data_IF_723864328211
#
_entry.id   IF_723864328211
#
_cell.length_a   1.000
_cell.length_b   1.000
_cell.length_c   1.000
_cell.angle_alpha   90.00
_cell.angle_beta   90.00
_cell.angle_gamma   90.00
#
_symmetry.space_group_name_H-M   'P 1'
#
loop_
_entity.id
_entity.type
_entity.pdbx_description
1 polymer ?
#
# COMPACT_ATOMS: atom_id res chain seq x y z
N UNK A 1 5.47 -13.88 -21.35
CA UNK A 1 3.76 -14.14 -21.78
C UNK A 1 3.19 -14.25 -20.24
N UNK A 2 2.01 -13.11 -19.93
CA UNK A 2 1.59 -13.47 -18.14
C UNK A 2 0.66 -15.02 -18.56
N UNK A 3 0.83 -15.43 -17.17
CA UNK A 3 0.46 -16.44 -16.88
C UNK A 3 -1.29 -16.20 -16.94
N UNK A 4 -2.06 -17.19 -17.77
CA UNK A 4 -3.71 -17.45 -17.98
C UNK A 4 -3.88 -17.35 -16.41
N UNK A 5 -3.63 -18.30 -15.91
CA UNK A 5 -3.80 -18.37 -14.03
C UNK A 5 -2.51 -18.30 -13.23
N UNK A 6 -2.96 -18.45 -11.98
CA UNK A 6 -2.47 -18.23 -10.76
C UNK A 6 -2.00 -19.54 -10.28
N UNK A 7 -0.90 -20.12 -10.41
CA UNK A 7 -0.23 -21.51 -10.15
C UNK A 7 -0.97 -22.20 -8.92
N UNK A 8 -0.76 -23.46 -8.57
CA UNK A 8 -1.35 -23.93 -7.56
C UNK A 8 -0.46 -23.65 -6.41
N UNK A 9 0.69 -24.11 -6.87
CA UNK A 9 1.82 -23.49 -5.64
C UNK A 9 2.36 -22.13 -5.03
N UNK A 10 1.84 -21.30 -6.02
CA UNK A 10 1.59 -19.56 -5.69
C UNK A 10 0.60 -19.64 -4.86
N UNK A 11 -0.73 -20.18 -5.45
CA UNK A 11 -1.74 -19.99 -4.42
C UNK A 11 -1.30 -20.80 -2.87
N UNK A 12 -0.81 -21.97 -2.79
CA UNK A 12 -0.58 -22.60 -1.68
C UNK A 12 0.08 -21.68 -0.84
N UNK A 13 1.03 -21.38 -1.42
CA UNK A 13 2.12 -20.24 -0.78
C UNK A 13 1.20 -18.73 0.03
N UNK A 14 0.40 -18.42 -0.86
CA UNK A 14 -0.60 -16.96 -0.39
C UNK A 14 -1.33 -17.31 0.25
N UNK A 15 -1.74 -18.79 0.54
CA UNK A 15 -2.86 -19.02 1.82
C UNK A 15 -2.29 -19.28 2.92
N UNK A 16 -1.03 -19.04 3.23
CA UNK A 16 -0.34 -19.07 4.31
C UNK A 16 -0.65 -18.02 5.10
N UNK A 17 -0.88 -16.32 4.29
CA UNK A 17 -0.79 -15.15 4.36
C UNK A 17 -2.16 -15.42 5.17
N UNK A 18 -2.16 -14.64 6.99
CA UNK A 18 -3.16 -14.16 7.59
C UNK A 18 -3.42 -12.56 7.60
N UNK A 19 -2.29 -11.88 7.36
CA UNK A 19 -2.28 -10.46 7.54
C UNK A 19 -1.36 -10.21 6.45
N UNK A 20 -2.17 -8.37 6.20
CA UNK A 20 -1.42 -7.79 4.79
C UNK A 20 -1.16 -6.38 4.89
N UNK A 21 -0.15 -6.15 4.49
CA UNK A 21 0.07 -4.64 4.70
C UNK A 21 0.12 -3.94 3.55
N UNK A 22 -0.86 -2.88 3.24
CA UNK A 22 -0.67 -2.14 2.28
C UNK A 22 -0.70 -0.24 2.35
N UNK A 23 0.65 0.10 1.64
CA UNK A 23 0.97 1.36 2.37
C UNK A 23 0.52 2.30 0.89
N UNK A 24 -0.05 3.76 0.78
CA UNK A 24 -0.42 4.45 -0.02
C UNK A 24 -1.60 4.18 -1.39
N UNK A 25 -2.90 2.87 -0.90
CA UNK A 25 -3.03 2.65 -1.44
C UNK A 25 -4.37 3.36 -2.02
N UNK A 26 -5.05 4.82 -1.62
CA UNK A 26 -5.64 5.73 -1.90
C UNK A 26 -7.27 4.74 -1.81
N UNK A 27 -7.93 4.54 -2.79
CA UNK A 27 -9.20 3.81 -2.54
C UNK A 27 -9.07 2.33 -3.38
N UNK A 28 -8.20 1.97 -3.45
CA UNK A 28 -7.35 0.34 -4.10
C UNK A 28 -7.65 -0.09 -3.26
N UNK A 29 -9.37 -0.71 -3.11
CA UNK A 29 -9.56 -1.94 -2.03
C UNK A 29 -9.63 -3.33 -2.87
N UNK A 30 -9.49 -3.66 -3.87
CA UNK A 30 -9.90 -4.84 -4.51
C UNK A 30 -9.01 -5.64 -4.38
N UNK A 31 -7.64 -5.61 -4.01
CA UNK A 31 -6.64 -6.42 -3.37
C UNK A 31 -7.33 -7.27 -2.18
N UNK A 32 -8.45 -6.64 -1.02
CA UNK A 32 -9.29 -7.45 -0.12
C UNK A 32 -9.86 -8.52 -0.65
N UNK A 33 -9.93 -8.52 -2.05
CA UNK A 33 -11.58 -9.53 -2.89
C UNK A 33 -10.60 -10.14 -3.17
N UNK A 34 -9.34 -10.31 -3.67
CA UNK A 34 -8.25 -11.28 -4.75
C UNK A 34 -9.02 -13.05 -3.69
N UNK A 35 -8.70 -13.95 -4.86
CA UNK A 35 -9.28 -15.03 -4.82
C UNK A 35 -8.30 -16.00 -3.60
N UNK A 36 -6.89 -15.57 -4.01
CA UNK A 36 -5.49 -16.42 -3.23
C UNK A 36 -5.50 -15.61 -2.37
N UNK A 37 -6.14 -14.29 -1.48
CA UNK A 37 -5.74 -13.92 -0.19
C UNK A 37 -7.41 -14.37 0.46
N UNK A 38 -8.15 -15.45 -0.16
CA UNK A 38 -9.48 -16.19 0.99
C UNK A 38 -8.63 -16.35 2.04
N UNK A 39 -7.90 -16.86 2.71
CA UNK A 39 -7.43 -17.23 4.15
C UNK A 39 -7.21 -15.80 5.23
N UNK A 40 -6.72 -14.46 4.60
CA UNK A 40 -6.33 -13.49 4.71
C UNK A 40 -7.27 -13.08 5.99
N UNK A 41 -7.16 -12.64 7.15
CA UNK A 41 -8.33 -12.01 7.82
C UNK A 41 -8.13 -10.73 8.33
N UNK A 42 -7.11 -10.13 8.28
CA UNK A 42 -6.69 -8.48 8.12
C UNK A 42 -6.10 -8.30 6.95
N UNK A 43 -6.21 -6.70 7.19
CA UNK A 43 -5.84 -5.98 5.95
C UNK A 43 -5.33 -4.73 6.33
N UNK A 44 -4.06 -4.07 6.67
CA UNK A 44 -3.65 -3.19 7.28
C UNK A 44 -3.41 -1.86 6.35
N UNK A 45 -4.03 -1.18 5.64
CA UNK A 45 -4.33 0.00 5.29
C UNK A 45 -3.68 1.33 5.75
N UNK A 46 -2.46 1.75 5.47
CA UNK A 46 -1.67 2.96 5.65
C UNK A 46 -1.85 4.37 4.33
N UNK A 47 -2.38 5.12 4.88
CA UNK A 47 -2.35 6.72 4.03
C UNK A 47 -1.98 7.71 4.41
N UNK A 48 -1.55 9.13 3.86
CA UNK A 48 -0.97 10.20 4.55
C UNK A 48 -2.07 10.73 4.22
N UNK A 49 -2.97 10.41 3.39
CA UNK A 49 -4.26 11.81 3.12
C UNK A 49 -5.33 11.09 4.40
N UNK A 50 -6.33 11.86 4.46
CA UNK A 50 -6.64 13.13 3.14
C UNK A 50 -5.37 14.48 3.68
N UNK A 51 -4.09 14.47 4.02
CA UNK A 51 -3.42 15.54 4.29
C UNK A 51 -2.79 16.19 3.27
N UNK A 52 -2.01 15.36 2.58
CA UNK A 52 -1.39 15.18 1.52
C UNK A 52 -0.56 13.85 0.62
N UNK A 53 -0.30 13.80 -0.41
CA UNK A 53 0.52 12.57 -0.96
C UNK A 53 2.12 12.72 -0.30
N UNK A 54 2.18 14.08 -0.33
CA UNK A 54 3.97 14.75 0.27
C UNK A 54 4.26 15.18 1.95
N UNK A 55 3.27 14.57 2.69
CA UNK A 55 2.92 14.73 3.77
C UNK A 55 4.03 14.98 4.92
N UNK A 56 4.29 16.03 5.87
CA UNK A 56 5.16 17.05 6.30
C UNK A 56 5.05 17.53 7.58
N UNK A 57 6.05 18.21 8.08
CA UNK A 57 5.83 19.02 9.54
C UNK A 57 5.11 19.49 9.40
N UNK A 58 4.52 20.56 8.38
CA UNK A 58 4.13 21.66 8.41
C UNK A 58 2.86 21.55 7.35
N UNK A 59 1.15 21.42 7.68
CA UNK A 59 0.56 21.23 7.06
C UNK A 59 0.10 22.38 5.70
N UNK A 60 -0.05 21.80 5.05
CA UNK A 60 -0.68 22.55 3.64
C UNK A 60 -1.63 22.66 3.02
N UNK A 61 -2.92 22.98 3.20
CA UNK A 61 -4.20 22.94 2.92
C UNK A 61 -4.72 22.63 1.33
N UNK A 62 -4.04 23.05 0.31
CA UNK A 62 -4.42 22.71 -0.98
C UNK A 62 -3.77 21.53 -1.48
N UNK A 63 -3.40 20.63 -0.16
CA UNK A 63 -3.14 19.16 -0.49
C UNK A 63 -4.18 18.47 -0.04
N UNK A 64 -5.28 19.44 0.77
CA UNK A 64 -6.18 18.19 1.42
C UNK A 64 -7.00 17.66 0.61
N UNK A 65 -7.50 16.24 0.89
CA UNK A 65 -8.53 15.21 -0.04
C UNK A 65 -9.89 15.38 0.82
N UNK A 66 -10.62 16.30 0.51
CA UNK A 66 -12.01 16.36 0.99
C UNK A 66 -13.00 15.09 0.94
N UNK A 67 -12.95 14.94 -0.14
CA UNK A 67 -13.51 13.21 -0.47
C UNK A 67 -13.00 12.15 -0.60
N UNK A 68 -11.74 12.33 -0.09
CA UNK A 68 -11.05 11.17 0.08
C UNK A 68 -11.43 9.94 1.09
N UNK A 69 -12.64 10.22 2.11
CA UNK A 69 -13.40 9.62 3.40
C UNK A 69 -14.28 8.66 2.50
N UNK A 70 -15.19 9.57 2.58
CA UNK A 70 -16.13 9.54 1.41
C UNK A 70 -16.40 8.18 0.49
N UNK A 71 -15.12 8.31 -0.18
CA UNK A 71 -14.90 7.44 -1.40
C UNK A 71 -14.22 5.91 -1.25
N UNK A 72 -13.92 6.21 -0.03
CA UNK A 72 -12.78 4.80 0.77
C UNK A 72 -13.93 4.03 1.35
N UNK A 73 -15.01 4.84 1.79
CA UNK A 73 -16.21 4.15 2.90
C UNK A 73 -17.39 3.47 1.86
N UNK A 74 -17.34 4.55 0.31
CA UNK A 74 -18.28 3.70 -0.13
C UNK A 74 -18.01 2.43 -1.08
N UNK A 75 -16.42 2.47 -1.41
CA UNK A 75 -15.78 1.57 -1.90
C UNK A 75 -15.68 0.58 -0.86
N UNK A 76 -15.32 0.67 0.43
CA UNK A 76 -15.71 -0.60 1.20
C UNK A 76 -16.48 -0.99 1.45
N UNK A 77 -17.74 -0.48 0.94
CA UNK A 77 -19.12 -0.69 1.09
C UNK A 77 -19.55 -1.29 0.15
N UNK A 78 -19.10 -1.48 -0.98
CA UNK A 78 -19.15 -2.07 -2.65
C UNK A 78 -18.67 -3.28 -2.37
N UNK A 79 -17.93 -3.85 -1.81
CA UNK A 79 -17.08 -5.25 -1.61
C UNK A 79 -17.54 -5.58 0.16
N UNK A 80 -18.39 -5.48 0.17
CA UNK A 80 -19.40 -5.51 1.62
C UNK A 80 -18.54 -5.12 2.86
N UNK A 81 -18.22 -4.25 2.88
CA UNK A 81 -17.13 -3.87 4.18
C UNK A 81 -17.83 -3.00 5.04
N UNK A 82 -18.56 -2.99 5.77
CA UNK A 82 -19.20 -1.68 6.79
C UNK A 82 -17.68 -0.59 8.22
N UNK A 83 -18.14 0.16 8.34
CA UNK A 83 -17.29 0.77 9.20
C UNK A 83 -17.88 0.37 10.43
N UNK A 84 -17.26 -0.01 11.57
CA UNK A 84 -17.46 -0.75 12.51
C UNK A 84 -16.88 0.27 13.61
N UNK A 85 -15.84 0.84 13.61
CA UNK A 85 -15.60 2.08 14.15
C UNK A 85 -14.22 3.21 13.78
N UNK A 86 -14.45 3.63 14.45
CA UNK A 86 -13.15 5.52 13.88
C UNK A 86 -13.08 5.38 15.21
N UNK A 87 -11.14 5.33 15.67
CA UNK A 87 -10.43 5.79 16.61
C UNK A 87 -9.59 6.97 16.38
N UNK A 88 -9.39 8.35 16.76
CA UNK A 88 -8.80 8.91 16.30
C UNK A 88 -7.42 8.81 17.74
N UNK A 89 -6.02 8.38 17.10
CA UNK A 89 -5.00 8.59 17.44
C UNK A 89 -4.18 9.14 18.35
N UNK A 90 -4.52 10.29 17.66
CA UNK A 90 -3.76 11.74 18.50
C UNK A 90 -4.88 12.76 18.43
N UNK A 91 -5.47 13.18 19.48
CA UNK A 91 -6.67 14.08 19.47
C UNK A 91 -6.30 15.63 19.13
N UNK A 92 -4.51 15.51 19.70
CA UNK A 92 -4.22 17.21 19.56
C UNK A 92 -3.12 17.40 18.17
N UNK A 93 -2.60 16.51 17.50
CA UNK A 93 -1.84 16.55 16.37
C UNK A 93 -1.46 18.02 15.47
N UNK A 94 -3.03 18.35 15.30
CA UNK A 94 -2.87 19.28 14.52
C UNK A 94 -2.54 20.48 14.50
N UNK A 95 -2.33 20.76 16.49
CA UNK A 95 -1.41 21.75 16.98
C UNK A 95 0.22 21.70 16.58
N UNK A 96 0.58 20.59 16.10
CA UNK A 96 2.00 20.33 15.51
C UNK A 96 2.03 20.59 14.19
N UNK A 97 0.94 20.34 13.28
CA UNK A 97 1.33 20.74 11.81
C UNK A 97 0.10 21.91 11.25
N UNK A 98 -0.49 22.30 11.75
CA UNK A 98 -1.26 23.85 11.96
C UNK A 98 -0.54 25.35 12.27
N UNK A 99 -0.30 25.96 11.49
CA UNK A 99 -1.04 27.34 12.15
C UNK A 99 -2.00 28.04 12.72
N UNK A 100 -2.19 29.49 13.36
CA UNK A 100 -3.42 29.51 14.51
C UNK A 100 -4.67 29.72 13.40
N UNK A 101 -4.39 30.45 12.42
CA UNK A 101 -6.02 29.88 11.64
C UNK A 101 -6.04 28.90 11.20
N UNK A 102 -5.25 27.97 10.89
CA UNK A 102 -6.08 26.46 10.53
C UNK A 102 -6.39 25.89 11.70
N UNK A 103 -5.94 26.43 12.71
CA UNK A 103 -5.94 25.36 14.06
C UNK A 103 -7.55 25.85 14.13
N UNK A 104 -8.02 26.85 14.10
CA UNK A 104 -9.57 27.45 14.18
C UNK A 104 -10.23 27.25 13.54
N UNK A 105 -9.87 26.64 12.36
CA UNK A 105 -11.23 25.91 11.28
C UNK A 105 -10.65 24.51 10.67
N UNK A 106 -10.08 23.77 11.34
CA UNK A 106 -9.80 22.83 11.44
C UNK A 106 -10.96 21.31 11.41
N UNK A 107 -11.91 21.91 12.34
CA UNK A 107 -13.22 21.13 12.32
C UNK A 107 -13.89 21.16 11.46
N UNK A 108 -14.18 22.21 11.01
CA UNK A 108 -14.60 22.29 9.64
C UNK A 108 -14.47 21.89 8.29
N UNK A 109 -13.33 22.73 8.31
CA UNK A 109 -12.37 22.30 6.95
C UNK A 109 -11.90 20.94 6.27
N UNK A 110 -11.19 20.47 7.84
CA UNK A 110 -10.04 19.51 7.68
C UNK A 110 -10.65 18.52 8.75
N UNK A 111 -11.45 17.69 8.65
CA UNK A 111 -12.27 17.32 9.81
C UNK A 111 -11.52 15.99 10.28
N UNK A 112 -10.39 15.21 8.93
CA UNK A 112 -9.48 14.26 9.40
C UNK A 112 -8.01 14.69 9.34
N UNK A 113 -8.47 15.66 9.90
CA UNK A 113 -6.51 16.02 9.69
C UNK A 113 -5.64 15.51 10.37
N UNK A 114 -6.11 14.83 11.64
CA UNK A 114 -5.68 14.17 13.02
C UNK A 114 -5.34 12.69 12.01
N UNK A 115 -4.37 11.98 12.75
CA UNK A 115 -4.20 10.49 12.72
C UNK A 115 -5.32 9.96 12.69
N UNK A 116 -6.12 8.86 12.17
CA UNK A 116 -7.05 8.25 12.54
C UNK A 116 -6.81 6.25 11.67
N UNK A 117 -7.90 5.96 12.58
CA UNK A 117 -8.22 4.56 12.30
C UNK A 117 -9.56 4.61 11.85
N UNK A 118 -10.26 4.00 10.88
CA UNK A 118 -11.15 3.48 10.19
C UNK A 118 -11.49 1.72 10.02
N UNK A 119 -12.00 1.21 11.26
CA UNK A 119 -11.99 -0.06 11.33
C UNK A 119 -13.29 -0.54 10.20
N UNK A 120 -13.01 -1.26 8.98
CA UNK A 120 -14.16 -2.26 8.88
C UNK A 120 -14.42 -3.53 8.64
N UNK A 121 -15.55 -3.88 8.95
CA UNK A 121 -15.78 -5.47 9.01
C UNK A 121 -16.97 -5.58 7.70
N UNK A 122 -15.84 -7.02 7.14
CA UNK A 122 -17.00 -7.51 5.81
C UNK A 122 -18.44 -8.55 6.41
N UNK A 123 -19.20 -8.05 6.22
CA UNK A 123 -20.63 -8.74 6.46
C UNK A 123 -20.13 -10.45 6.04
N UNK A 124 -19.78 -10.60 4.99
CA UNK A 124 -19.75 -12.16 4.28
C UNK A 124 -18.84 -13.05 4.92
N UNK A 125 -17.43 -12.75 4.94
CA UNK A 125 -16.09 -12.94 5.08
C UNK A 125 -15.77 -12.95 6.34
N UNK A 126 -15.98 -12.23 7.26
CA UNK A 126 -15.55 -11.56 8.55
C UNK A 126 -14.50 -11.30 8.30
N UNK A 127 -13.30 -11.01 7.38
CA UNK A 127 -12.63 -9.96 6.92
C UNK A 127 -12.57 -8.67 7.78
N UNK A 128 -11.22 -8.31 8.02
CA UNK A 128 -11.23 -7.02 8.74
C UNK A 128 -10.44 -5.60 7.60
N UNK A 129 -10.70 -4.82 8.02
CA UNK A 129 -9.83 -3.74 7.18
C UNK A 129 -9.35 -2.87 8.46
N UNK A 130 -7.86 -2.35 8.30
CA UNK A 130 -7.90 -1.19 9.32
C UNK A 130 -7.08 -0.16 8.58
N UNK A 131 -7.81 1.05 8.61
CA UNK A 131 -7.32 2.10 7.31
C UNK A 131 -6.95 3.19 8.41
N UNK A 132 -5.47 3.13 8.36
CA UNK A 132 -4.85 4.20 9.26
C UNK A 132 -4.72 5.18 8.27
N UNK A 133 -5.62 6.41 8.44
CA UNK A 133 -5.63 8.07 7.25
C UNK A 133 -4.62 8.78 8.40
N UNK A 134 -4.17 9.93 7.71
CA UNK A 134 -3.74 10.70 8.31
C UNK A 134 -2.64 10.31 8.79
N UNK A 135 -1.53 9.39 8.57
CA UNK A 135 -0.80 8.91 8.91
C UNK A 135 0.10 8.11 8.12
N UNK A 136 1.48 9.51 8.42
CA UNK A 136 2.90 9.42 8.38
C UNK A 136 3.82 8.65 9.15
N UNK A 137 4.40 6.90 8.63
CA UNK A 137 4.80 6.76 9.51
C UNK A 137 6.30 7.44 10.10
N UNK A 138 6.94 8.20 9.78
CA UNK A 138 7.81 9.22 10.31
C UNK A 138 7.77 9.99 10.90
N UNK A 139 6.14 10.48 11.19
CA UNK A 139 6.17 11.90 12.24
C UNK A 139 5.31 11.45 13.31
N UNK A 140 3.99 10.46 13.05
CA UNK A 140 3.34 10.00 13.74
C UNK A 140 2.55 8.55 13.96
N UNK A 141 4.12 7.48 14.14
CA UNK A 141 3.73 6.33 14.03
C UNK A 141 3.31 6.32 15.74
N UNK A 142 2.33 5.21 15.73
CA UNK A 142 2.17 4.49 17.12
C UNK A 142 1.94 3.49 17.71
N UNK A 143 1.93 3.09 18.61
CA UNK A 143 2.17 1.82 18.95
C UNK A 143 1.27 0.28 18.20
N UNK A 144 0.00 1.29 18.35
CA UNK A 144 -1.09 0.12 17.58
C UNK A 144 -0.54 -0.13 15.96
N UNK A 145 -0.08 0.80 15.55
CA UNK A 145 0.35 0.56 13.63
C UNK A 145 1.39 -0.21 14.15
N UNK A 146 2.45 0.24 14.56
CA UNK A 146 3.63 -0.61 15.12
C UNK A 146 3.63 -2.00 14.77
N UNK A 147 2.77 -2.42 15.70
CA UNK A 147 2.56 -4.03 15.93
C UNK A 147 1.65 -4.40 15.07
N UNK A 148 0.82 -3.81 13.96
CA UNK A 148 0.49 -4.27 12.73
C UNK A 148 0.82 -4.01 11.93
N UNK A 149 1.46 -3.15 11.88
CA UNK A 149 3.24 -3.42 10.81
C UNK A 149 4.05 -4.94 11.17
N UNK A 150 4.69 -4.85 12.31
CA UNK A 150 5.65 -6.02 13.13
C UNK A 150 4.90 -7.83 12.13
N UNK A 151 3.09 -7.65 12.73
CA UNK A 151 2.64 -9.05 13.10
C UNK A 151 1.89 -9.18 11.40
N UNK A 152 2.45 -8.25 11.10
CA UNK A 152 1.79 -8.74 9.31
C UNK A 152 2.72 -9.76 8.27
N UNK A 153 2.19 -10.43 7.45
CA UNK A 153 2.79 -11.59 7.52
C UNK A 153 3.49 -11.34 5.81
N UNK A 154 2.45 -10.24 5.05
CA UNK A 154 3.14 -9.84 3.42
C UNK A 154 2.85 -8.19 3.64
N UNK A 155 3.46 -7.71 2.35
CA UNK A 155 3.23 -6.29 2.01
C UNK A 155 3.08 -6.08 0.56
N UNK A 156 1.41 -5.20 -0.04
CA UNK A 156 1.38 -5.49 -1.08
C UNK A 156 2.37 -3.85 -1.42
N UNK A 157 2.99 -3.25 -2.38
CA UNK A 157 3.27 -2.51 -3.46
C UNK A 157 2.20 -2.57 -4.54
N UNK A 158 1.50 -1.23 -4.46
CA UNK A 158 1.07 -0.61 -6.17
C UNK A 158 0.74 0.89 -5.56
N UNK A 159 1.07 1.46 -7.49
CA UNK A 159 1.33 2.90 -7.21
C UNK A 159 1.57 3.44 -6.39
N UNK A 160 2.20 3.14 -5.02
CA UNK A 160 3.26 4.34 -4.43
C UNK A 160 3.86 2.94 -3.51
N UNK A 161 5.66 3.89 -3.39
CA UNK A 161 6.77 2.69 -2.48
C UNK A 161 6.65 3.73 -1.37
N UNK A 162 6.49 2.21 -0.30
CA UNK A 162 6.95 3.03 1.38
C UNK A 162 8.40 3.67 1.19
N UNK A 163 7.91 4.53 2.20
CA UNK A 163 9.88 4.98 3.05
C UNK A 163 10.46 3.30 3.49
N UNK A 164 11.57 4.12 3.34
CA UNK A 164 12.32 3.16 3.93
C UNK A 164 12.94 3.20 5.17
N UNK A 165 11.48 3.69 6.38
CA UNK A 165 11.47 3.50 7.39
C UNK A 165 10.64 2.50 7.70
N UNK A 166 9.82 2.31 6.87
CA UNK A 166 8.87 0.86 7.13
C UNK A 166 9.61 -0.16 7.58
N UNK A 167 11.18 -0.06 6.82
CA UNK A 167 11.57 -1.39 6.90
C UNK A 167 12.12 -1.57 8.42
N UNK A 168 12.35 -0.72 9.10
CA UNK A 168 12.89 -0.22 10.38
C UNK A 168 11.83 -1.31 11.42
N UNK A 169 10.51 -1.17 11.07
CA UNK A 169 9.28 -1.79 12.14
C UNK A 169 9.34 -3.62 11.54
N UNK A 170 10.36 -4.30 10.69
CA UNK A 170 10.15 -5.50 10.31
C UNK A 170 10.73 -6.62 11.16
N UNK A 171 10.42 -7.16 11.79
CA UNK A 171 11.37 -8.08 13.19
C UNK A 171 11.36 -9.36 12.40
N UNK A 172 10.88 -9.77 11.35
CA UNK A 172 10.59 -10.93 10.65
C UNK A 172 10.60 -10.42 8.80
N UNK A 173 10.81 -11.39 7.77
CA UNK A 173 10.94 -10.62 6.84
C UNK A 173 9.46 -11.09 6.38
N UNK A 174 8.87 -10.35 5.38
CA UNK A 174 7.96 -10.45 4.72
C UNK A 174 7.30 -10.75 3.29
N UNK A 175 6.26 -11.34 2.57
CA UNK A 175 5.87 -11.39 1.61
C UNK A 175 5.57 -10.02 1.08
N UNK A 176 6.59 -9.38 -0.09
CA UNK A 176 6.77 -8.81 -1.22
C UNK A 176 5.31 -9.09 -2.12
N UNK A 177 4.17 -8.37 -1.85
CA UNK A 177 3.01 -8.59 -3.41
C UNK A 177 3.49 -7.20 -4.21
N UNK A 178 3.67 -7.14 -5.28
CA UNK A 178 3.74 -6.00 -6.22
C UNK A 178 2.57 -6.21 -7.16
N UNK A 179 2.02 -5.12 -7.68
CA UNK A 179 1.03 -5.20 -8.91
C UNK A 179 1.93 -4.32 -10.58
N UNK A 180 1.74 -4.82 -11.11
CA UNK A 180 1.90 -4.51 -12.77
C UNK A 180 1.73 -3.18 -12.98
N UNK A 181 0.80 -2.19 -12.21
CA UNK A 181 0.28 -1.16 -12.06
C UNK A 181 1.44 -0.01 -11.95
N UNK A 182 2.91 -0.59 -11.27
CA UNK A 182 3.52 -0.18 -10.60
C UNK A 182 5.11 0.23 -11.51
N UNK A 183 5.58 1.03 -11.41
CA UNK A 183 6.76 1.15 -12.17
C UNK A 183 7.83 1.03 -11.00
N UNK A 184 8.47 -0.48 -11.01
CA UNK A 184 9.23 -0.89 -10.39
C UNK A 184 10.64 0.02 -10.57
N UNK A 185 11.80 0.08 -9.83
CA UNK A 185 12.87 0.71 -10.32
C UNK A 185 13.70 -0.23 -10.91
N UNK A 186 14.40 -0.49 -12.25
CA UNK A 186 14.69 -1.17 -13.06
C UNK A 186 16.16 -0.35 -13.36
N UNK A 187 17.61 -1.61 -13.09
CA UNK A 187 18.61 -1.22 -13.49
C UNK A 187 18.84 -0.07 -14.29
N UNK A 188 18.16 -0.13 -15.25
CA UNK A 188 18.57 0.75 -16.66
C UNK A 188 17.89 2.48 -16.44
N UNK A 189 16.84 2.40 -15.84
CA UNK A 189 16.08 3.48 -15.58
C UNK A 189 16.24 4.19 -13.95
N UNK A 190 16.90 3.58 -12.88
CA UNK A 190 17.30 3.68 -11.31
C UNK A 190 17.43 5.02 -11.17
N UNK A 191 18.26 6.13 -12.10
CA UNK A 191 18.55 7.45 -12.22
C UNK A 191 17.51 8.10 -12.32
N UNK A 192 16.82 8.43 -13.29
CA UNK A 192 15.68 8.77 -13.75
C UNK A 192 14.25 8.90 -12.93
N UNK A 193 13.92 8.37 -12.16
CA UNK A 193 12.76 8.49 -11.50
C UNK A 193 13.00 8.60 -9.94
N UNK A 194 14.33 8.48 -9.26
CA UNK A 194 15.04 8.62 -8.13
C UNK A 194 15.53 9.41 -8.10
N UNK A 195 14.80 10.61 -6.96
CA UNK A 195 15.66 11.65 -6.23
C UNK A 195 16.48 11.00 -5.31
N UNK A 196 17.75 11.54 -5.80
CA UNK A 196 18.79 11.23 -4.13
C UNK A 196 18.04 11.06 -3.22
N UNK A 197 17.57 11.88 -3.05
CA UNK A 197 16.69 11.99 -2.02
C UNK A 197 15.55 11.11 -1.43
N UNK A 198 15.05 10.53 -2.08
CA UNK A 198 14.04 9.62 -2.04
C UNK A 198 14.45 8.03 -1.11
N UNK A 199 13.81 8.39 -0.09
CA UNK A 199 14.18 7.36 0.97
C UNK A 199 12.68 6.46 0.73
N UNK A 200 12.99 5.53 -0.18
CA UNK A 200 12.27 4.65 -0.62
C UNK A 200 12.57 3.18 -0.52
N UNK A 201 11.70 2.13 0.30
CA UNK A 201 11.79 1.00 0.76
C UNK A 201 12.50 -0.27 -0.45
N UNK A 202 11.58 0.11 -1.46
CA UNK A 202 11.56 -1.09 -2.57
C UNK A 202 12.72 -0.85 -3.36
N UNK A 203 13.33 0.27 -3.33
CA UNK A 203 14.27 0.85 -4.41
C UNK A 203 15.71 0.42 -3.69
N UNK A 204 15.70 1.16 -2.54
CA UNK A 204 16.61 0.51 -1.32
C UNK A 204 17.21 -1.13 -1.78
N UNK A 205 15.84 -2.20 -1.29
CA UNK A 205 15.75 -3.55 -1.66
C UNK A 205 16.75 -3.65 -2.52
N UNK A 206 16.22 -3.11 -3.80
CA UNK A 206 15.92 -4.14 -5.12
C UNK A 206 17.90 -3.67 -5.16
N UNK A 207 18.26 -2.82 -4.58
CA UNK A 207 20.22 -2.69 -4.64
C UNK A 207 20.82 -2.96 -4.03
N UNK A 208 20.22 -4.14 -3.04
CA UNK A 208 21.34 -4.75 -2.21
C UNK A 208 21.30 -5.96 -2.85
N UNK A 209 22.21 -6.80 -1.92
CA UNK A 209 22.67 -8.08 -2.07
C UNK A 209 21.84 -8.79 -1.45
N UNK A 210 21.69 -9.82 -2.40
CA UNK A 210 20.02 -11.14 -2.46
C UNK A 210 20.20 -11.64 -0.38
N UNK A 211 21.60 -11.21 -0.01
CA UNK A 211 21.22 -12.27 1.89
C UNK A 211 21.21 -11.34 2.51
N UNK A 212 21.32 -9.47 1.88
CA UNK A 212 20.70 -8.73 3.22
C UNK A 212 19.33 -8.66 2.57
N UNK A 213 18.85 -8.53 1.09
CA UNK A 213 17.65 -8.35 0.87
C UNK A 213 16.37 -9.10 1.31
N UNK A 214 17.31 -10.77 2.58
CA UNK A 214 17.03 -11.76 2.36
C UNK A 214 15.90 -11.51 3.96
N UNK A 215 16.87 -10.15 4.93
CA UNK A 215 16.12 -9.86 6.04
C UNK A 215 14.86 -9.25 6.28
N UNK A 216 14.81 -8.66 5.06
CA UNK A 216 13.04 -7.57 4.75
C UNK A 216 12.14 -8.92 3.93
N UNK A 217 12.30 -9.33 3.21
CA UNK A 217 11.47 -10.33 2.40
C UNK A 217 12.17 -11.38 2.04
N UNK A 218 11.20 -12.27 2.43
CA UNK A 218 11.26 -13.65 2.17
C UNK A 218 10.88 -14.26 0.89
N UNK A 219 10.05 -13.70 0.28
CA UNK A 219 9.26 -14.11 -0.94
C UNK A 219 8.68 -12.97 -2.04
N UNK A 220 8.63 -13.16 -3.00
CA UNK A 220 8.47 -11.96 -4.06
C UNK A 220 7.28 -12.52 -4.85
N UNK A 221 5.97 -11.89 -5.17
CA UNK A 221 5.29 -12.14 -6.06
C UNK A 221 4.76 -10.61 -6.59
N UNK A 222 4.02 -11.06 -7.92
CA UNK A 222 3.84 -10.46 -8.60
C UNK A 222 2.08 -10.37 -9.38
N UNK A 223 1.32 -9.59 -9.05
CA UNK A 223 0.18 -9.33 -9.49
C UNK A 223 -0.30 -8.65 -10.32
N UNK A 224 -0.97 -9.34 -11.86
CA UNK A 224 -1.64 -8.18 -12.78
C UNK A 224 -2.53 -7.62 -12.28
N UNK A 225 -2.57 -6.52 -13.00
CA UNK A 225 -3.43 -5.81 -12.51
C UNK A 225 -4.81 -6.06 -13.46
N UNK A 226 -4.45 -6.38 -14.90
CA UNK A 226 -5.73 -6.79 -15.68
C UNK A 226 -6.21 -8.03 -15.65
N UNK A 227 -5.79 -9.03 -15.55
CA UNK A 227 -6.39 -10.09 -15.15
C UNK A 227 -6.07 -11.06 -13.67
N UNK A 228 -5.88 -10.11 -12.53
CA UNK A 228 -5.38 -10.58 -11.03
C UNK A 228 -4.32 -11.80 -10.92
N UNK A 229 -4.20 -12.43 -12.28
CA UNK A 229 -3.22 -13.52 -11.71
C UNK A 229 -2.07 -13.55 -11.51
N UNK A 230 -1.40 -14.46 -10.38
CA UNK A 230 -0.37 -13.76 -9.44
C UNK A 230 0.50 -14.62 -9.99
N UNK A 231 2.16 -14.25 -10.08
CA UNK A 231 2.86 -14.88 -10.80
C UNK A 231 4.12 -14.76 -8.99
N UNK A 232 4.82 -16.05 -9.42
CA UNK A 232 5.93 -16.04 -8.34
C UNK A 232 7.34 -15.37 -9.09
N UNK A 233 8.42 -14.31 -8.15
CA UNK A 233 9.52 -13.97 -8.82
C UNK A 233 10.23 -14.22 -7.67
N UNK A 234 11.80 -14.63 -8.51
CA UNK A 234 12.88 -14.66 -7.57
C UNK A 234 13.53 -13.63 -6.35
N UNK A 235 12.89 -12.16 -6.82
CA UNK A 235 13.63 -10.74 -6.55
C UNK A 235 12.60 -9.68 -7.10
N UNK A 236 12.84 -8.37 -6.54
CA UNK A 236 12.22 -7.32 -6.86
C UNK A 236 12.59 -6.82 -8.46
N UNK A 237 13.76 -7.25 -9.08
CA UNK A 237 14.16 -6.83 -10.47
C UNK A 237 13.36 -7.64 -11.09
N UNK A 238 13.02 -9.66 -10.93
CA UNK A 238 11.99 -9.69 -11.41
C UNK A 238 10.47 -9.22 -11.81
N UNK A 239 10.34 -9.09 -10.48
CA UNK A 239 8.74 -7.63 -10.70
C UNK A 239 8.88 -6.82 -11.32
N UNK A 240 10.11 -6.53 -11.59
CA UNK A 240 10.02 -4.63 -12.58
C UNK A 240 10.16 -5.16 -13.97
N UNK A 241 10.77 -6.37 -14.24
CA UNK A 241 10.88 -7.20 -15.63
C UNK A 241 9.76 -7.60 -16.25
N UNK A 242 8.84 -8.23 -15.06
CA UNK A 242 7.49 -8.66 -15.43
C UNK A 242 6.59 -7.50 -15.78
N UNK A 243 6.56 -6.67 -15.13
CA UNK A 243 5.67 -5.60 -15.00
C UNK A 243 5.78 -4.69 -16.37
N UNK A 244 7.28 -4.49 -16.84
CA UNK A 244 7.57 -3.80 -17.78
C UNK A 244 6.60 -4.64 -19.42
N UNK A 245 6.86 -6.15 -19.19
CA UNK A 245 6.58 -6.96 -20.01
C UNK A 245 5.14 -7.13 -20.23
N UNK A 246 4.35 -7.05 -19.17
CA UNK A 246 2.83 -7.00 -18.98
C UNK A 246 2.39 -5.62 -19.93
N UNK A 247 3.04 -4.46 -19.52
CA UNK A 247 3.01 -3.11 -20.39
C UNK A 247 3.27 -3.41 -21.91
N UNK A 248 4.63 -3.83 -22.50
CA UNK A 248 4.68 -3.71 -23.88
C UNK A 248 3.63 -4.80 -24.45
N UNK A 249 3.05 -5.61 -23.97
CA UNK A 249 2.59 -6.36 -24.60
C UNK A 249 0.97 -5.75 -25.19
N UNK A 250 0.81 -4.78 -23.90
CA UNK A 250 -0.49 -3.89 -24.25
C UNK A 250 -0.61 -3.13 -25.12
N UNK A 251 0.18 -2.38 -25.61
CA UNK A 251 0.80 -1.38 -26.75
C UNK A 251 0.66 -2.13 -27.92
N UNK A 252 1.33 -3.47 -28.04
CA UNK A 252 1.06 -4.35 -29.13
C UNK A 252 -0.29 -4.75 -29.64
N UNK A 253 -0.99 -4.87 -28.38
CA UNK A 253 -1.99 -5.46 -28.88
C UNK A 253 -2.80 -4.04 -29.20
N UNK A 254 -3.02 -2.68 -28.67
CA UNK A 254 -3.56 -1.74 -29.20
C UNK A 254 -3.12 -1.31 -30.44
N UNK A 255 -2.36 -1.40 -30.60
CA UNK A 255 -1.66 -0.93 -32.08
C UNK A 255 -2.30 -1.66 -33.25
N UNK A 256 -2.48 -3.19 -32.92
CA UNK A 256 -2.86 -4.02 -34.39
C UNK A 256 -4.66 -3.40 -33.93
N UNK A 257 -4.84 -3.07 -33.76
CA UNK A 257 -6.44 -2.61 -33.00
C UNK A 257 -6.70 -1.53 -33.87
N UNK A 258 -5.78 -0.73 -34.67
CA UNK A 258 -6.00 0.66 -35.27
C UNK A 258 -5.35 0.65 -37.04
N UNK A 259 -4.94 -0.83 -37.22
CA UNK A 259 -4.88 -1.11 -38.67
C UNK A 259 -5.84 -1.45 -39.53
#
# INVERSE_FOLDING_TARGET
MWPETTTTNVSNELKQLKKILYVGAWNHIEPTMHHEYKNVSEFIYIDTQPRSEIDGLTFEPDGYKTQFLSEIIEKCRDYGFHLVRKKQLDTHYHNNICNVQQCLLQSNEYPDINPCIYEFKNAYTNKKIKYYISTNIEYNMNAELKKDIETSDGIIVSGYFPSIKLLEYFPKPKALIGYTDTVYPDTQYASSYVDENTKNAIYYVANMRDEHAKKYFHSYYICSYFTTHISKCTNINEIGEKSIMEHDNQQEIMTVDIS
#
